data_IF_355221873874
#
_entry.id   IF_355221873874
#
_cell.length_a   1.000
_cell.length_b   1.000
_cell.length_c   1.000
_cell.angle_alpha   90.00
_cell.angle_beta   90.00
_cell.angle_gamma   90.00
#
_symmetry.space_group_name_H-M   'P 1'
#
loop_
_entity.id
_entity.type
_entity.pdbx_description
1 polymer ?
#
# COMPACT_ATOMS: atom_id res chain seq x y z
N UNK A 1 -25.51 -9.58 -1.16
CA UNK A 1 -24.25 -8.15 -1.45
C UNK A 1 -22.85 -9.13 -1.76
N UNK A 2 -22.37 -9.37 -3.04
CA UNK A 2 -21.70 -10.04 -3.59
C UNK A 2 -20.11 -8.93 -3.32
N UNK A 3 -19.72 -9.49 -2.87
CA UNK A 3 -18.43 -8.51 -2.89
C UNK A 3 -17.67 -8.15 -4.13
N UNK A 4 -17.61 -6.86 -4.04
CA UNK A 4 -17.37 -6.56 -5.88
C UNK A 4 -15.82 -7.90 -6.23
N UNK A 5 -15.68 -7.60 -7.57
CA UNK A 5 -14.67 -8.33 -7.73
C UNK A 5 -13.18 -7.45 -7.51
N UNK A 6 -12.52 -8.17 -6.97
CA UNK A 6 -11.49 -7.77 -7.13
C UNK A 6 -10.58 -7.60 -7.61
N UNK A 7 -10.08 -6.60 -8.22
CA UNK A 7 -9.11 -6.24 -9.36
C UNK A 7 -7.34 -6.03 -8.80
N UNK A 8 -6.85 -6.52 -9.61
CA UNK A 8 -5.47 -6.53 -10.17
C UNK A 8 -4.62 -4.93 -8.97
N UNK A 9 -5.05 -4.28 -9.15
CA UNK A 9 -5.04 -2.93 -8.41
C UNK A 9 -5.52 -2.70 -6.51
N UNK A 10 -6.60 -3.80 -6.91
CA UNK A 10 -7.08 -3.66 -4.94
C UNK A 10 -6.12 -5.04 -4.75
N UNK A 11 -5.38 -6.00 -5.40
CA UNK A 11 -4.81 -7.46 -4.89
C UNK A 11 -3.35 -6.56 -4.31
N UNK A 12 -3.11 -5.70 -5.58
CA UNK A 12 -1.88 -4.68 -4.86
C UNK A 12 -1.93 -4.02 -3.87
N UNK A 13 -2.76 -3.09 -3.64
CA UNK A 13 -3.39 -2.37 -2.74
C UNK A 13 -3.29 -3.52 -1.21
N UNK A 14 -3.65 -4.41 -1.04
CA UNK A 14 -3.70 -5.61 0.06
C UNK A 14 -1.78 -5.80 -0.13
N UNK A 15 -1.08 -5.66 -0.73
CA UNK A 15 0.13 -6.79 -0.25
C UNK A 15 1.38 -5.09 -0.42
N UNK A 16 0.77 -4.61 -0.65
CA UNK A 16 1.59 -2.80 -0.43
C UNK A 16 1.05 -2.70 0.93
N UNK A 17 -0.19 -2.95 1.63
CA UNK A 17 -0.42 -2.75 2.65
C UNK A 17 0.75 -3.71 4.45
N UNK A 18 0.72 -4.89 3.73
CA UNK A 18 1.79 -5.23 4.77
C UNK A 18 3.08 -4.64 4.87
N UNK A 19 3.66 -3.69 3.88
CA UNK A 19 4.63 -2.79 4.77
C UNK A 19 4.60 -2.09 5.65
N UNK A 20 3.18 -1.82 6.01
CA UNK A 20 2.90 -1.02 7.31
C UNK A 20 2.13 -1.72 8.37
N UNK A 21 2.87 -3.12 8.71
CA UNK A 21 2.23 -4.28 9.45
C UNK A 21 3.46 -4.38 10.57
N UNK A 22 3.60 -4.21 11.51
CA UNK A 22 4.64 -4.64 12.92
C UNK A 22 5.22 -5.51 12.94
N UNK A 23 5.93 -6.16 11.57
CA UNK A 23 6.70 -7.42 11.29
C UNK A 23 7.68 -7.17 10.69
N UNK A 24 8.73 -8.09 10.96
CA UNK A 24 9.90 -8.02 9.96
C UNK A 24 9.68 -8.62 8.53
N UNK A 25 9.38 -7.16 7.78
CA UNK A 25 8.63 -7.35 6.37
C UNK A 25 10.28 -7.47 5.20
N UNK A 26 11.33 -7.77 5.83
CA UNK A 26 12.66 -7.35 5.51
C UNK A 26 12.81 -8.49 4.53
N UNK A 27 12.85 -10.28 5.63
CA UNK A 27 12.50 -11.25 4.91
C UNK A 27 11.69 -11.93 3.68
N UNK A 28 10.50 -10.84 3.81
CA UNK A 28 9.23 -10.78 2.79
C UNK A 28 9.54 -9.97 1.13
N UNK A 29 10.41 -8.92 1.57
CA UNK A 29 10.23 -7.88 0.36
C UNK A 29 10.47 -8.92 -1.26
N UNK A 30 11.23 -9.70 -1.41
CA UNK A 30 11.18 -11.04 -2.79
C UNK A 30 10.10 -11.24 -3.06
N UNK A 31 9.13 -11.99 -1.62
CA UNK A 31 7.80 -12.28 -2.39
C UNK A 31 6.78 -11.38 -2.26
N UNK A 32 6.68 -10.36 -2.20
CA UNK A 32 6.17 -9.29 -2.21
C UNK A 32 6.49 -8.57 -3.52
N UNK A 33 7.91 -8.68 -4.15
CA UNK A 33 7.87 -8.10 -5.44
C UNK A 33 7.93 -9.10 -6.37
N UNK A 34 7.71 -10.46 -6.40
CA UNK A 34 7.26 -11.63 -7.38
C UNK A 34 5.48 -11.28 -6.96
N UNK A 35 4.92 -11.35 -6.08
CA UNK A 35 3.56 -11.54 -5.83
C UNK A 35 2.83 -9.95 -6.90
N UNK A 36 3.57 -8.60 -6.32
CA UNK A 36 3.11 -7.78 -7.14
C UNK A 36 3.41 -7.68 -8.03
N UNK A 37 4.41 -8.32 -8.94
CA UNK A 37 4.72 -8.58 -10.47
C UNK A 37 3.50 -9.28 -10.80
N UNK A 38 3.12 -10.19 -10.48
CA UNK A 38 1.98 -11.63 -10.73
C UNK A 38 0.70 -11.18 -10.24
N UNK A 39 0.74 -9.51 -10.11
CA UNK A 39 -0.90 -8.74 -10.32
C UNK A 39 -0.60 -8.00 -11.56
N UNK A 40 0.12 -8.30 -12.68
CA UNK A 40 0.38 -7.24 -13.71
C UNK A 40 0.21 -5.50 -13.48
N UNK A 41 0.18 -5.37 -12.65
CA UNK A 41 -0.16 -3.94 -12.13
C UNK A 41 1.40 -3.25 -12.53
N UNK A 42 1.89 -2.08 -13.52
CA UNK A 42 3.13 -1.42 -13.49
C UNK A 42 3.30 -0.52 -12.20
N UNK A 43 4.77 -0.77 -12.30
CA UNK A 43 5.59 -0.06 -10.97
C UNK A 43 5.10 1.00 -10.96
N UNK A 44 4.83 2.08 -11.83
CA UNK A 44 4.08 3.26 -11.57
C UNK A 44 2.89 4.40 -11.10
N UNK A 45 1.89 2.76 -11.44
CA UNK A 45 0.50 2.56 -11.07
C UNK A 45 0.73 2.11 -9.39
N UNK A 46 1.57 1.32 -9.36
CA UNK A 46 2.25 0.31 -8.02
C UNK A 46 2.62 1.91 -6.92
N UNK A 47 3.58 2.89 -6.92
CA UNK A 47 3.94 4.01 -6.46
C UNK A 47 2.67 4.96 -7.04
N UNK A 48 2.09 4.67 -7.70
CA UNK A 48 0.09 5.78 -6.79
C UNK A 48 -0.03 4.71 -5.92
N UNK A 49 -0.58 3.79 -6.05
CA UNK A 49 -1.34 3.20 -5.11
C UNK A 49 -0.88 3.44 -3.68
N UNK A 50 0.51 2.79 -3.54
CA UNK A 50 1.02 3.20 -2.45
C UNK A 50 1.22 4.56 -1.57
N UNK A 51 0.96 5.55 -2.23
CA UNK A 51 1.14 7.01 -2.23
C UNK A 51 -0.51 7.26 -1.71
N UNK A 52 -1.58 6.70 -2.61
CA UNK A 52 -2.80 7.77 -2.71
C UNK A 52 -3.98 6.50 -1.98
N UNK A 53 -3.43 5.19 -2.08
CA UNK A 53 -4.34 4.53 -1.31
C UNK A 53 -3.89 4.20 0.09
N UNK A 54 -2.90 3.46 -0.03
CA UNK A 54 -2.68 2.71 0.63
C UNK A 54 -1.70 3.15 1.83
N UNK A 55 -0.76 4.28 1.76
CA UNK A 55 -0.36 5.28 3.01
C UNK A 55 -1.44 6.51 3.38
N UNK A 56 -2.92 6.51 3.05
CA UNK A 56 -4.07 7.27 3.30
C UNK A 56 -4.35 6.74 4.06
N UNK A 57 -4.81 5.19 4.25
CA UNK A 57 -5.37 4.53 5.10
C UNK A 57 -4.33 4.06 6.22
N UNK A 58 -3.45 3.31 5.77
CA UNK A 58 -1.99 2.90 6.64
C UNK A 58 -1.27 3.74 7.45
N UNK A 59 -1.02 4.58 7.06
CA UNK A 59 -0.09 5.78 7.86
C UNK A 59 -1.01 6.03 9.19
N UNK A 60 -2.10 6.15 9.44
CA UNK A 60 -2.61 6.52 10.46
C UNK A 60 -2.84 5.62 11.20
N UNK A 61 -2.10 3.99 11.63
CA UNK A 61 -2.40 3.58 12.06
C UNK A 61 -0.72 3.42 12.56
N UNK A 62 0.12 3.68 11.98
CA UNK A 62 1.62 4.20 12.68
C UNK A 62 1.64 4.93 13.93
N UNK A 63 0.31 6.09 13.94
CA UNK A 63 0.35 7.00 15.16
C UNK A 63 -0.36 6.70 16.67
N UNK A 64 -1.63 5.73 15.97
CA UNK A 64 -2.54 5.37 16.88
C UNK A 64 -2.21 3.69 16.53
N UNK A 65 -1.85 2.91 17.61
CA UNK A 65 -1.54 1.27 17.75
C UNK A 65 -3.38 1.18 17.91
N UNK A 66 -4.01 0.75 16.99
CA UNK A 66 -5.02 0.44 17.26
C UNK A 66 -4.97 -1.15 17.59
N UNK A 67 -4.71 -2.27 18.71
CA UNK A 67 -4.97 -2.89 19.07
C UNK A 67 -3.63 -4.07 18.33
N UNK A 68 -3.21 -5.46 18.81
CA UNK A 68 -2.66 -6.38 18.23
C UNK A 68 -3.55 -7.15 16.71
N UNK A 69 -3.10 -6.77 15.69
CA UNK A 69 -3.35 -6.69 14.35
C UNK A 69 -2.08 -7.94 13.89
N UNK A 70 -2.20 -9.03 13.92
CA UNK A 70 -1.51 -9.95 13.10
C UNK A 70 -1.90 -9.75 11.92
N UNK A 71 -2.48 -8.76 11.16
CA UNK A 71 -2.45 -8.59 9.74
C UNK A 71 -4.03 -7.37 9.39
N UNK A 72 -3.97 -6.92 8.10
CA UNK A 72 -4.90 -6.11 7.76
C UNK A 72 -6.39 -7.07 7.23
N UNK A 73 -7.40 -6.89 8.07
CA UNK A 73 -8.61 -7.22 6.72
C UNK A 73 -8.61 -6.92 5.29
N UNK A 74 -8.50 -7.80 4.39
CA UNK A 74 -8.69 -7.33 3.27
C UNK A 74 -9.50 -6.36 3.14
N UNK A 75 -11.22 -6.84 3.56
CA UNK A 75 -12.37 -5.97 3.01
C UNK A 75 -12.76 -4.55 3.50
N UNK A 76 -12.22 -4.48 4.95
CA UNK A 76 -12.28 -3.38 5.49
C UNK A 76 -11.31 -2.22 4.74
N UNK A 77 -9.54 -2.72 4.28
CA UNK A 77 -8.88 -2.15 3.71
C UNK A 77 -9.20 -1.81 2.39
N UNK A 78 -10.19 -2.41 1.17
CA UNK A 78 -10.82 -1.77 0.25
C UNK A 78 -11.89 -1.15 0.45
N UNK A 79 -12.54 -1.11 1.50
CA UNK A 79 -13.66 -0.60 1.30
C UNK A 79 -13.50 0.90 1.91
N UNK A 80 -11.83 0.86 2.44
CA UNK A 80 -11.43 2.17 3.23
C UNK A 80 -11.08 3.26 2.10
N UNK A 81 -9.88 2.55 1.17
CA UNK A 81 -9.33 2.89 0.06
C UNK A 81 -10.87 3.57 -0.71
N UNK A 82 -11.74 2.71 -0.97
CA UNK A 82 -12.90 2.99 -2.53
C UNK A 82 -13.90 4.34 -1.38
N UNK A 83 -13.65 4.79 -0.42
CA UNK A 83 -14.40 5.39 0.34
C UNK A 83 -13.24 7.08 0.39
N UNK A 84 -12.10 6.49 0.19
CA UNK A 84 -10.79 8.39 -0.11
C UNK A 84 -10.80 8.20 -1.36
N UNK A 85 -10.78 6.92 -2.67
CA UNK A 85 -10.91 7.29 -4.10
C UNK A 85 -12.16 8.36 -4.47
N UNK A 86 -13.52 8.46 -3.52
CA UNK A 86 -14.76 9.15 -3.89
C UNK A 86 -14.60 10.48 -2.98
N UNK A 87 -13.85 10.44 -2.01
CA UNK A 87 -13.56 12.30 -1.66
C UNK A 87 -11.98 12.22 -1.43
N UNK A 88 -11.41 12.82 -2.63
CA UNK A 88 -9.93 13.74 -2.43
C UNK A 88 -9.90 14.51 -1.80
N UNK A 89 -10.71 15.12 -1.46
CA UNK A 89 -10.88 16.77 -0.65
C UNK A 89 -9.87 17.82 -1.31
N UNK A 90 -10.19 19.12 -0.38
CA UNK A 90 -9.78 20.39 -1.46
C UNK A 90 -7.78 20.19 -1.03
N UNK A 91 -7.38 19.48 0.42
CA UNK A 91 -5.94 19.53 0.05
C UNK A 91 -5.36 18.73 -0.25
N UNK A 92 -5.77 17.82 -1.46
CA UNK A 92 -4.97 16.36 -2.23
C UNK A 92 -3.80 17.12 -2.22
N UNK A 93 -3.06 17.95 -3.00
CA UNK A 93 -1.69 17.99 -3.34
C UNK A 93 -0.79 18.15 -2.01
N UNK A 94 -1.24 19.08 -1.50
CA UNK A 94 -0.24 18.90 0.39
C UNK A 94 -0.38 17.41 0.56
N UNK A 95 -1.62 17.06 0.99
CA UNK A 95 -1.76 15.71 1.69
C UNK A 95 -0.70 14.87 0.99
N UNK A 96 -0.90 14.72 -0.33
CA UNK A 96 -0.19 13.87 -1.09
C UNK A 96 1.26 14.09 -1.09
N UNK A 97 2.23 15.61 -0.71
CA UNK A 97 3.54 15.60 -0.85
C UNK A 97 3.79 15.26 0.90
N UNK A 98 2.96 15.56 1.81
CA UNK A 98 3.21 14.73 3.27
C UNK A 98 3.12 13.44 3.35
N UNK A 99 2.34 12.76 2.62
CA UNK A 99 2.02 11.34 2.80
C UNK A 99 3.50 10.75 1.80
N UNK A 100 3.84 11.11 0.79
CA UNK A 100 5.14 10.85 0.65
C UNK A 100 6.58 11.49 1.05
N UNK A 101 6.45 12.57 2.28
CA UNK A 101 7.13 12.39 3.16
C UNK A 101 7.37 11.60 4.33
N UNK A 102 6.08 11.05 4.50
CA UNK A 102 6.46 10.16 5.73
C UNK A 102 6.65 8.94 5.46
N UNK A 103 6.39 8.18 4.07
CA UNK A 103 6.38 7.22 3.41
C UNK A 103 7.83 6.79 3.46
N UNK A 104 9.07 7.64 3.02
CA UNK A 104 10.21 8.03 2.57
C UNK A 104 10.67 7.95 4.52
N UNK A 105 10.02 8.26 5.33
CA UNK A 105 10.40 7.77 6.54
C UNK A 105 10.03 7.04 7.59
N UNK A 106 9.19 6.76 7.47
CA UNK A 106 8.21 5.78 8.54
C UNK A 106 8.47 3.93 7.24
N UNK A 107 8.41 3.92 6.38
CA UNK A 107 8.21 2.80 5.84
C UNK A 107 9.73 2.78 4.96
N UNK A 108 10.81 2.53 5.24
CA UNK A 108 12.25 2.68 4.23
C UNK A 108 11.94 1.84 3.46
N UNK A 109 11.46 0.09 3.78
CA UNK A 109 11.31 -1.02 2.75
C UNK A 109 10.47 -0.44 2.12
N UNK A 110 9.39 0.32 1.21
CA UNK A 110 8.91 0.55 -0.04
C UNK A 110 10.14 1.07 -1.11
N UNK A 111 10.93 1.85 -0.55
CA UNK A 111 11.99 2.02 -1.33
C UNK A 111 12.86 0.70 -2.15
N UNK A 112 13.12 0.02 -1.37
CA UNK A 112 14.01 -1.60 -1.77
C UNK A 112 13.17 -2.28 -2.07
N UNK A 113 11.59 -2.07 -2.28
CA UNK A 113 10.67 -3.15 -2.86
C UNK A 113 10.62 -2.52 -4.46
N UNK A 114 10.72 -1.68 -4.02
CA UNK A 114 10.67 -0.44 -5.53
C UNK A 114 11.90 -0.36 -6.32
N UNK A 115 13.24 -1.13 -5.84
CA UNK A 115 14.38 -1.18 -6.61
C UNK A 115 14.08 -2.53 -6.98
N UNK A 116 14.38 -3.52 -6.35
CA UNK A 116 13.89 -5.17 -6.62
C UNK A 116 12.47 -4.88 -8.07
N UNK A 117 11.63 -4.41 -7.84
CA UNK A 117 10.30 -4.20 -8.83
C UNK A 117 10.99 -4.27 -10.13
N UNK A 118 12.17 -3.13 -10.11
CA UNK A 118 12.78 -2.31 -11.13
C UNK A 118 14.10 -3.45 -11.93
N UNK A 119 14.48 -4.00 -10.60
CA UNK A 119 15.80 -5.05 -10.90
C UNK A 119 15.46 -6.35 -11.95
N UNK A 120 14.48 -6.95 -11.86
CA UNK A 120 14.40 -8.18 -12.24
C UNK A 120 13.98 -7.94 -13.88
N UNK A 121 14.80 -9.12 -14.57
CA UNK A 121 14.37 -9.66 -15.79
C UNK A 121 13.16 -9.69 -16.40
N UNK A 122 12.73 -8.83 -17.37
CA UNK A 122 11.65 -9.44 -18.02
C UNK A 122 10.90 -10.50 -18.76
#
# INVERSE_FOLDING_TARGET
MTAPERTPEDRACFLLSELFLDTDTRGSLDRLAQELRATGVPVAALDRLMVEDVARVCLTNLYSPAGEWEGFDTDWLLARIAKNRADPGVLAPVRRWMRRRALRRMVPEWSDLRARLRDAPT
#
